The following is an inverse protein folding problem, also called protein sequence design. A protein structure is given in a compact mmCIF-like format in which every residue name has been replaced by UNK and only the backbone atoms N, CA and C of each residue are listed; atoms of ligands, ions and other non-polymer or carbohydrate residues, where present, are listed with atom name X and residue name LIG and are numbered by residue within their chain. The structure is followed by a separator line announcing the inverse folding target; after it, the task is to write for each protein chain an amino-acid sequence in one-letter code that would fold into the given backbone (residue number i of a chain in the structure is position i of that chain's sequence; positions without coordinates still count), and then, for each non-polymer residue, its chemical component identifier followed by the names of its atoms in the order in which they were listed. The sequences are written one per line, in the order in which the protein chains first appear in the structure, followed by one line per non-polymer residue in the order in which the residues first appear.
data_IF_826506744037
#
_entry.id   IF_826506744037
#
_cell.length_a   1.000
_cell.length_b   1.000
_cell.length_c   1.000
_cell.angle_alpha   90.00
_cell.angle_beta   90.00
_cell.angle_gamma   90.00
#
_symmetry.space_group_name_H-M   'P 1'
#
loop_
_entity.id
_entity.type
_entity.pdbx_description
1 polymer ?
#
# COMPACT_ATOMS: atom_id res chain seq x y z
N UNK A 1 4.06 34.89 -18.30
CA UNK A 1 2.95 33.58 -19.23
C UNK A 1 1.79 33.15 -18.71
N UNK A 2 1.11 33.83 -18.12
CA UNK A 2 -0.34 33.01 -17.26
C UNK A 2 -1.06 31.45 -17.46
N UNK A 3 -0.81 30.55 -17.58
CA UNK A 3 -1.92 29.61 -17.90
C UNK A 3 -3.13 30.26 -17.25
N UNK A 4 -3.99 29.81 -17.65
CA UNK A 4 -5.53 30.85 -17.35
C UNK A 4 -6.30 29.31 -17.04
N UNK A 5 -6.22 29.00 -16.13
CA UNK A 5 -6.52 27.64 -15.16
C UNK A 5 -8.39 27.80 -15.14
N UNK A 6 -8.95 27.41 -15.20
CA UNK A 6 -10.20 27.89 -14.88
C UNK A 6 -10.75 27.20 -13.22
N UNK A 7 -11.34 28.37 -12.29
CA UNK A 7 -10.89 28.38 -10.88
C UNK A 7 -12.10 27.31 -10.84
N UNK A 8 -13.28 27.28 -11.10
CA UNK A 8 -14.47 26.37 -10.85
C UNK A 8 -14.05 24.59 -11.34
N UNK A 9 -13.49 24.01 -12.43
CA UNK A 9 -13.16 22.77 -12.54
C UNK A 9 -11.90 22.82 -11.24
N UNK A 10 -11.17 23.39 -11.14
CA UNK A 10 -9.89 23.37 -10.06
C UNK A 10 -10.54 22.70 -8.72
N UNK A 11 -11.53 23.83 -8.45
CA UNK A 11 -12.05 23.44 -6.87
C UNK A 11 -12.59 22.22 -7.19
N UNK A 12 -13.47 21.67 -8.08
CA UNK A 12 -14.30 20.38 -8.27
C UNK A 12 -13.52 19.21 -8.32
N UNK A 13 -12.49 19.03 -9.05
CA UNK A 13 -11.98 18.27 -9.71
C UNK A 13 -10.36 17.82 -9.54
N UNK A 14 -9.58 18.83 -8.73
CA UNK A 14 -8.24 18.83 -8.17
C UNK A 14 -7.93 19.00 -6.71
N UNK A 15 -8.56 20.00 -6.67
CA UNK A 15 -8.73 20.22 -4.90
C UNK A 15 -8.45 18.62 -3.68
N UNK A 16 -8.88 17.56 -3.52
CA UNK A 16 -9.15 16.52 -2.67
C UNK A 16 -7.78 15.60 -3.40
N UNK A 17 -6.92 16.03 -4.49
CA UNK A 17 -5.93 14.77 -4.66
C UNK A 17 -4.90 15.91 -4.49
N UNK A 18 -4.86 17.11 -4.47
CA UNK A 18 -3.59 17.92 -4.46
C UNK A 18 -3.31 17.85 -2.21
N UNK A 19 -4.80 17.54 -1.87
CA UNK A 19 -4.00 17.94 -0.01
C UNK A 19 -4.01 16.79 -0.09
N UNK A 20 -4.01 15.53 -0.94
CA UNK A 20 -2.96 14.16 -0.09
C UNK A 20 -1.93 14.09 -0.68
N UNK A 21 -1.21 14.79 -2.07
CA UNK A 21 -0.21 15.01 -2.11
C UNK A 21 0.32 15.75 -0.99
N UNK A 22 0.53 16.16 -0.34
CA UNK A 22 1.04 16.87 1.20
C UNK A 22 1.58 15.98 2.08
N UNK A 23 1.11 14.77 2.17
CA UNK A 23 0.95 13.14 2.86
C UNK A 23 2.40 12.68 2.71
N UNK A 24 3.76 12.50 3.67
CA UNK A 24 4.38 11.44 2.57
C UNK A 24 3.97 9.88 2.26
N UNK A 25 5.15 9.39 0.76
CA UNK A 25 4.65 7.92 1.08
C UNK A 25 5.89 6.75 1.56
N UNK A 26 5.50 5.49 1.37
CA UNK A 26 6.31 4.94 2.34
C UNK A 26 6.35 3.33 1.45
N UNK A 27 7.52 3.00 1.62
CA UNK A 27 8.01 1.05 0.75
C UNK A 27 7.68 0.04 1.13
N UNK A 28 7.86 -1.16 0.36
CA UNK A 28 7.91 -2.53 0.85
C UNK A 28 8.63 -3.00 -0.35
N UNK A 29 9.01 -4.53 0.14
CA UNK A 29 10.05 -5.28 -1.03
C UNK A 29 9.65 -6.57 -1.57
N UNK A 30 8.60 -7.12 -1.27
CA UNK A 30 8.13 -8.53 -2.07
C UNK A 30 6.67 -8.59 -2.04
N UNK A 31 5.67 -8.26 -3.26
CA UNK A 31 4.36 -8.53 -3.40
C UNK A 31 3.47 -9.62 -3.50
N UNK A 32 2.29 -9.58 -3.02
CA UNK A 32 1.32 -11.20 -3.40
C UNK A 32 0.99 -11.68 -4.95
N UNK A 33 0.98 -12.78 -4.98
CA UNK A 33 0.63 -13.69 -6.47
C UNK A 33 -0.33 -12.77 -6.76
N UNK A 34 -1.33 -12.66 -6.75
CA UNK A 34 -2.33 -11.44 -7.76
C UNK A 34 -2.06 -9.91 -8.05
N UNK A 35 -0.96 -9.61 -7.47
CA UNK A 35 0.19 -8.50 -7.75
C UNK A 35 1.65 -8.84 -8.70
N UNK A 36 1.17 -10.37 -8.89
CA UNK A 36 2.78 -11.28 -10.21
C UNK A 36 2.00 -11.39 -11.85
N UNK A 37 3.14 -11.19 -12.18
CA UNK A 37 3.20 -10.76 -13.47
C UNK A 37 2.33 -11.61 -14.62
N UNK A 38 1.87 -12.64 -14.04
CA UNK A 38 1.51 -13.71 -14.82
C UNK A 38 -0.40 -14.41 -14.34
N UNK A 39 -0.85 -13.18 -13.15
CA UNK A 39 -2.44 -13.42 -12.86
C UNK A 39 -3.13 -12.01 -12.67
N UNK A 40 -2.01 -11.07 -12.98
CA UNK A 40 -3.17 -9.57 -12.62
C UNK A 40 -3.83 -8.86 -14.01
N UNK A 41 -4.98 -9.07 -13.04
CA UNK A 41 -5.55 -7.84 -14.38
C UNK A 41 -5.87 -6.28 -13.84
N UNK A 42 -5.30 -6.11 -12.44
CA UNK A 42 -5.37 -4.65 -11.81
C UNK A 42 -4.50 -4.54 -10.72
N UNK A 43 -4.03 -3.54 -9.73
CA UNK A 43 -3.56 -4.00 -8.77
C UNK A 43 -3.11 -2.46 -7.97
N UNK A 44 -3.16 -2.67 -6.16
CA UNK A 44 -3.23 -1.52 -4.95
C UNK A 44 -2.20 -2.11 -4.16
N UNK A 45 -0.75 -1.80 -3.52
CA UNK A 45 -0.02 -2.87 -2.88
C UNK A 45 0.36 -2.57 -2.03
N UNK A 46 -0.09 -3.55 -0.58
CA UNK A 46 0.60 -3.93 0.74
C UNK A 46 2.10 -5.00 0.40
N UNK A 47 2.65 -4.24 0.41
CA UNK A 47 4.37 -5.71 0.59
C UNK A 47 4.61 -6.28 1.59
N UNK A 48 5.61 -7.37 1.03
CA UNK A 48 6.49 -8.49 2.03
C UNK A 48 7.93 -7.88 1.59
N UNK A 49 8.83 -8.02 2.61
CA UNK A 49 10.23 -7.97 2.30
C UNK A 49 11.03 -8.81 3.18
N UNK A 50 12.02 -9.16 2.75
CA UNK A 50 13.03 -10.12 4.06
C UNK A 50 13.99 -9.47 4.07
N UNK A 51 14.29 -9.65 5.83
CA UNK A 51 15.62 -9.09 6.13
C UNK A 51 17.15 -9.97 5.50
N UNK A 52 18.26 -9.65 5.59
CA UNK A 52 19.53 -10.13 4.99
C UNK A 52 19.65 -11.34 6.44
N UNK A 53 18.58 -11.64 7.57
CA UNK A 53 18.77 -12.37 8.25
C UNK A 53 17.92 -13.73 7.56
N UNK A 54 16.97 -13.38 6.62
CA UNK A 54 16.32 -14.41 6.12
C UNK A 54 14.68 -14.32 7.08
N UNK A 55 14.51 -13.42 7.93
CA UNK A 55 12.97 -13.41 8.58
C UNK A 55 12.08 -12.62 7.26
N UNK A 56 11.27 -12.78 7.20
CA UNK A 56 9.60 -12.72 6.20
C UNK A 56 9.11 -11.38 7.24
N UNK A 57 8.76 -10.28 6.21
CA UNK A 57 7.53 -9.51 7.10
C UNK A 57 6.96 -9.59 5.81
N UNK A 58 5.40 -9.74 6.34
CA UNK A 58 4.60 -9.20 5.44
C UNK A 58 3.37 -8.45 5.90
N UNK A 59 2.77 -7.76 4.94
CA UNK A 59 1.53 -6.56 5.93
C UNK A 59 0.33 -6.00 4.82
N UNK A 60 -0.63 -5.91 5.04
CA UNK A 60 -1.89 -5.96 4.38
C UNK A 60 -3.07 -5.31 5.03
N UNK A 61 -3.98 -4.67 4.72
CA UNK A 61 -5.19 -3.85 5.06
C UNK A 61 -6.00 -5.00 5.33
N UNK A 62 -6.70 -4.58 6.65
CA UNK A 62 -7.86 -5.06 7.21
C UNK A 62 -9.02 -4.02 7.49
N UNK A 63 -10.54 -4.86 7.63
CA UNK A 63 -11.48 -3.92 8.37
C UNK A 63 -11.82 -3.32 6.45
N UNK A 64 -11.49 -3.41 5.70
CA UNK A 64 -11.83 -2.97 3.91
C UNK A 64 -11.46 -1.77 4.06
N UNK A 65 -12.01 -0.78 2.42
CA UNK A 65 -11.76 0.11 1.95
C UNK A 65 -12.46 1.20 2.20
N UNK A 66 -12.28 1.46 3.96
CA UNK A 66 -13.39 2.31 4.71
C UNK A 66 -12.67 2.80 6.21
N UNK A 67 -13.69 3.75 6.98
CA UNK A 67 -13.17 4.51 7.95
C UNK A 67 -12.62 3.09 9.25
N UNK A 68 -12.88 2.04 8.83
CA UNK A 68 -12.06 0.73 9.76
C UNK A 68 -10.81 0.15 9.30
N UNK A 69 -10.24 0.67 7.86
CA UNK A 69 -9.36 0.16 7.44
C UNK A 69 -7.82 0.67 8.52
N UNK A 70 -6.89 -1.00 8.89
CA UNK A 70 -6.15 -1.27 9.74
C UNK A 70 -4.82 -1.95 8.47
N UNK A 71 -3.61 -1.19 9.15
CA UNK A 71 -2.72 -2.38 8.39
C UNK A 71 -2.61 -3.10 9.62
N UNK A 72 -2.07 -4.45 9.62
CA UNK A 72 -2.10 -5.58 9.85
C UNK A 72 -0.42 -6.06 9.68
N UNK A 73 0.48 -6.65 10.65
CA UNK A 73 1.90 -7.18 10.48
C UNK A 73 1.76 -8.47 10.89
N UNK A 74 2.75 -9.76 10.31
CA UNK A 74 3.01 -10.84 10.67
C UNK A 74 4.33 -11.13 9.95
N UNK A 75 5.30 -11.64 10.60
CA UNK A 75 6.41 -12.18 10.51
C UNK A 75 6.79 -13.80 10.39
N UNK A 76 7.58 -14.17 9.17
CA UNK A 76 8.01 -15.64 9.71
C UNK A 76 9.88 -15.42 9.88
N UNK A 77 10.28 -16.83 10.43
CA UNK A 77 11.44 -17.22 10.60
C UNK A 77 11.91 -18.44 9.93
N UNK A 78 10.81 -19.13 9.24
CA UNK A 78 11.08 -20.48 8.76
C UNK A 78 10.79 -20.16 7.23
N UNK A 79 11.33 -19.45 6.24
CA UNK A 79 11.25 -18.81 4.74
C UNK A 79 9.36 -19.21 4.49
N UNK A 80 9.05 -18.59 5.44
CA UNK A 80 7.67 -18.63 5.29
C UNK A 80 6.58 -19.91 5.59
N UNK A 81 6.79 -20.72 6.46
CA UNK A 81 6.35 -21.56 6.43
C UNK A 81 5.30 -21.47 7.40
N UNK A 82 5.71 -20.61 8.36
CA UNK A 82 4.83 -20.04 9.36
C UNK A 82 4.94 -18.96 9.41
N UNK A 83 3.70 -18.13 9.91
CA UNK A 83 3.61 -16.64 10.33
C UNK A 83 3.55 -16.63 12.13
N UNK A 84 4.26 -15.50 12.88
CA UNK A 84 3.31 -15.45 13.83
C UNK A 84 1.84 -14.67 13.73
N UNK A 85 1.15 -14.71 14.86
CA UNK A 85 -0.01 -14.18 14.94
C UNK A 85 -0.54 -12.65 14.33
N UNK A 86 -0.96 -12.33 13.62
CA UNK A 86 -0.98 -10.98 13.34
C UNK A 86 -0.84 -9.47 14.16
N UNK A 87 -0.34 -8.87 13.93
CA UNK A 87 0.20 -7.25 14.94
C UNK A 87 -1.08 -6.40 14.30
N UNK A 88 -0.95 -5.26 15.03
CA UNK A 88 -1.27 -4.04 15.14
C UNK A 88 -0.38 -2.94 15.28
#
# INVERSE_FOLDING_TARGET
MKQITNPRLTEEFFRPELDASLTPPVVRGNPPLFYHPEVGDYVMSGGMAMTPGGRIYLAWFSGGDNDKAVILIAHSDDGGLNFSQPQF
#
